data_IF_960787004120
#
_entry.id   IF_960787004120
#
_cell.length_a   1.000
_cell.length_b   1.000
_cell.length_c   1.000
_cell.angle_alpha   90.00
_cell.angle_beta   90.00
_cell.angle_gamma   90.00
#
_symmetry.space_group_name_H-M   'P 1'
#
loop_
_entity.id
_entity.type
_entity.pdbx_description
1 polymer ?
#
# COMPACT_ATOMS: atom_id res chain seq x y z
N UNK A 1 6.75 22.30 6.91
CA UNK A 1 5.68 21.35 7.13
C UNK A 1 6.67 20.08 7.20
N UNK A 2 6.09 18.76 7.68
CA UNK A 2 6.51 17.29 8.03
C UNK A 2 6.09 16.90 6.29
N UNK A 3 6.54 16.04 5.81
CA UNK A 3 5.86 14.98 4.25
C UNK A 3 4.30 14.60 4.65
N UNK A 4 4.04 14.40 5.26
CA UNK A 4 2.92 13.64 6.23
C UNK A 4 1.66 14.06 6.33
N UNK A 5 1.96 15.52 6.58
CA UNK A 5 1.20 16.71 6.48
C UNK A 5 0.06 16.68 5.61
N UNK A 6 0.25 16.43 3.89
CA UNK A 6 0.20 16.86 2.74
C UNK A 6 -1.14 15.63 3.03
N UNK A 7 -1.36 14.57 3.21
CA UNK A 7 -2.72 13.59 3.76
C UNK A 7 -3.75 14.29 4.59
N UNK A 8 -3.39 14.91 5.80
CA UNK A 8 -4.52 15.71 6.48
C UNK A 8 -5.27 16.69 5.02
N UNK A 9 -4.43 17.07 4.80
CA UNK A 9 -4.96 18.50 3.79
C UNK A 9 -5.93 17.77 2.29
N UNK A 10 -5.43 16.44 1.56
CA UNK A 10 -6.56 15.86 0.75
C UNK A 10 -7.02 15.21 1.51
N UNK A 11 -7.22 14.80 2.97
CA UNK A 11 -8.50 14.60 3.61
C UNK A 11 -9.48 15.33 3.73
N UNK A 12 -9.14 16.90 4.16
CA UNK A 12 -10.13 17.47 4.06
C UNK A 12 -11.18 18.26 3.09
N UNK A 13 -9.76 18.02 1.82
CA UNK A 13 -10.78 18.11 0.48
C UNK A 13 -11.81 17.43 -0.07
N UNK A 14 -11.84 15.92 0.78
CA UNK A 14 -12.43 14.63 0.18
C UNK A 14 -12.04 12.88 -0.02
N UNK A 15 -10.62 13.01 -0.02
CA UNK A 15 -9.65 12.24 0.33
C UNK A 15 -10.58 11.17 1.81
N UNK A 16 -10.92 9.89 0.56
CA UNK A 16 -11.33 9.08 2.35
C UNK A 16 -10.41 7.67 1.75
N UNK A 17 -9.83 7.16 0.97
CA UNK A 17 -9.01 6.14 0.63
C UNK A 17 -7.68 6.48 -0.24
N UNK A 18 -6.35 6.22 -0.14
CA UNK A 18 -5.11 6.48 -0.31
C UNK A 18 -4.22 4.25 -0.61
N UNK A 19 -4.28 4.78 -1.83
CA UNK A 19 -2.72 3.75 -1.97
C UNK A 19 -1.24 4.29 -2.13
N UNK A 20 -0.55 3.45 -0.86
CA UNK A 20 0.94 4.01 -0.47
C UNK A 20 1.35 4.04 -1.77
N UNK A 21 1.42 2.90 -3.05
CA UNK A 21 2.37 2.75 -3.88
C UNK A 21 1.30 2.52 -5.32
N UNK A 22 1.81 2.61 -6.18
CA UNK A 22 1.74 2.23 -7.94
C UNK A 22 2.93 0.99 -8.00
N UNK A 23 2.88 0.30 -9.27
CA UNK A 23 3.94 -0.55 -9.79
C UNK A 23 5.00 -0.52 -8.96
N UNK A 24 5.58 0.73 -8.79
CA UNK A 24 7.10 1.07 -8.50
C UNK A 24 7.56 1.38 -7.37
N UNK A 25 8.45 1.21 -6.87
CA UNK A 25 9.35 2.04 -5.81
C UNK A 25 9.06 3.42 -5.74
N UNK A 26 8.53 4.27 -4.32
CA UNK A 26 8.53 5.33 -4.07
C UNK A 26 9.11 5.80 -2.80
N UNK A 27 8.63 7.19 -2.47
CA UNK A 27 9.13 7.56 -1.08
C UNK A 27 8.43 6.80 -0.17
N UNK A 28 7.01 6.43 -0.04
CA UNK A 28 6.55 5.64 0.48
C UNK A 28 7.07 3.95 1.16
N UNK A 29 6.63 3.49 0.05
CA UNK A 29 7.09 2.07 0.23
C UNK A 29 7.63 1.44 -1.35
N UNK A 30 7.67 0.34 -1.60
CA UNK A 30 7.95 -0.97 -2.73
C UNK A 30 6.60 -1.12 -3.67
N UNK A 31 6.33 -0.61 -4.68
CA UNK A 31 5.08 -1.47 -4.99
C UNK A 31 5.26 -3.34 -5.90
N UNK A 32 4.44 -3.95 -5.70
CA UNK A 32 4.88 -5.14 -6.87
C UNK A 32 5.00 -4.76 -8.15
N UNK A 33 5.88 -5.76 -8.91
CA UNK A 33 6.23 -5.21 -9.99
C UNK A 33 6.29 -6.32 -10.86
N UNK A 34 5.69 -6.61 -11.81
CA UNK A 34 5.20 -7.07 -13.41
C UNK A 34 6.65 -7.49 -13.59
N UNK A 35 7.48 -7.97 -13.10
CA UNK A 35 8.80 -8.45 -13.70
C UNK A 35 9.07 -10.33 -13.40
N UNK A 36 9.86 -10.50 -14.41
CA UNK A 36 10.43 -12.02 -13.77
C UNK A 36 11.94 -11.97 -12.26
N UNK A 37 12.08 -11.27 -12.18
CA UNK A 37 12.51 -10.91 -10.72
C UNK A 37 12.22 -10.59 -9.73
N UNK A 38 10.59 -10.25 -10.02
CA UNK A 38 9.56 -10.22 -8.70
C UNK A 38 9.53 -9.11 -8.22
N UNK A 39 9.31 -9.10 -7.12
CA UNK A 39 9.02 -7.43 -6.56
C UNK A 39 10.26 -7.42 -5.56
N UNK A 40 10.47 -6.27 -5.39
CA UNK A 40 11.68 -5.60 -4.45
C UNK A 40 11.36 -6.26 -3.00
N UNK A 41 12.01 -6.76 -2.15
CA UNK A 41 11.77 -7.63 -0.68
C UNK A 41 11.74 -6.08 0.14
N UNK A 42 12.09 -5.14 0.03
CA UNK A 42 11.58 -3.84 1.15
C UNK A 42 10.19 -3.72 1.28
N UNK A 43 9.89 -3.41 2.83
CA UNK A 43 8.64 -3.06 2.90
C UNK A 43 8.22 -1.33 3.08
N UNK A 44 7.76 -0.97 4.05
CA UNK A 44 7.62 0.81 3.78
C UNK A 44 8.67 1.39 4.60
N UNK A 45 8.97 2.35 3.78
CA UNK A 45 9.90 3.31 4.71
C UNK A 45 10.03 3.72 5.95
N UNK A 46 10.36 4.73 6.49
CA UNK A 46 10.06 5.46 7.77
C UNK A 46 8.64 6.66 7.29
N UNK A 47 8.84 7.53 6.31
CA UNK A 47 7.77 8.00 5.62
C UNK A 47 6.10 7.62 5.01
N UNK A 48 6.30 5.98 4.67
CA UNK A 48 5.29 5.34 4.62
C UNK A 48 5.09 4.78 6.32
N UNK A 49 5.21 4.40 7.05
CA UNK A 49 4.79 3.97 8.61
C UNK A 49 4.46 5.57 8.83
N UNK A 50 5.25 6.48 8.71
CA UNK A 50 4.30 7.71 9.18
C UNK A 50 3.12 8.04 8.57
N UNK A 51 2.89 7.71 7.38
CA UNK A 51 1.72 7.76 6.49
C UNK A 51 0.56 7.20 6.95
N UNK A 52 0.92 5.50 7.15
CA UNK A 52 -0.09 4.62 7.54
C UNK A 52 -0.27 4.95 9.06
N UNK A 53 0.24 5.81 9.62
CA UNK A 53 -0.32 6.51 11.31
C UNK A 53 -1.14 7.15 10.98
N UNK A 54 -1.23 7.88 9.89
CA UNK A 54 -1.89 9.67 9.92
C UNK A 54 -3.43 8.88 9.36
N UNK A 55 -2.89 7.88 8.33
CA UNK A 55 -4.34 6.94 7.43
C UNK A 55 -5.22 6.78 8.23
N UNK A 56 -4.38 6.15 9.61
CA UNK A 56 -5.35 5.15 10.18
C UNK A 56 -5.95 6.23 11.72
N UNK A 57 -5.11 7.52 12.09
CA UNK A 57 -5.83 8.29 12.54
C UNK A 57 -6.61 9.38 12.35
N UNK A 58 -6.79 9.39 11.37
CA UNK A 58 -8.04 10.54 9.89
C UNK A 58 -9.17 9.63 9.67
N UNK A 59 -9.02 8.05 9.85
CA UNK A 59 -9.69 7.09 9.40
C UNK A 59 -9.90 6.99 7.50
N UNK A 60 -9.02 7.10 6.91
CA UNK A 60 -9.07 6.84 5.53
C UNK A 60 -8.54 5.31 5.70
N UNK A 61 -9.11 4.45 4.40
CA UNK A 61 -8.92 3.56 3.99
C UNK A 61 -7.57 3.21 3.62
N UNK A 62 -6.81 2.65 3.67
CA UNK A 62 -5.28 1.97 3.06
C UNK A 62 -6.13 0.76 1.90
N UNK A 63 -5.16 0.91 0.57
CA UNK A 63 -5.69 0.36 -0.11
C UNK A 63 -4.30 0.12 -0.75
N UNK A 64 -4.44 -1.58 -0.49
CA UNK A 64 -3.05 -2.25 -0.71
C UNK A 64 -2.96 -2.82 -2.27
N UNK A 65 -4.37 -2.23 -3.12
CA UNK A 65 -3.64 -2.61 -4.48
C UNK A 65 -2.37 -2.33 -4.98
N UNK A 66 -1.66 -2.87 -5.68
CA UNK A 66 0.08 -2.80 -6.41
C UNK A 66 1.06 -2.36 -5.42
N UNK A 67 1.14 -3.03 -3.37
CA UNK A 67 2.16 -3.25 -3.18
C UNK A 67 2.73 -4.47 -2.70
N UNK A 68 4.05 -4.15 -2.94
CA UNK A 68 4.81 -5.79 -2.90
C UNK A 68 3.97 -6.60 -1.56
N UNK A 69 4.17 -7.70 -1.54
CA UNK A 69 4.03 -9.05 -0.65
C UNK A 69 4.77 -8.17 0.60
N UNK A 70 6.17 -8.02 0.73
CA UNK A 70 6.89 -7.25 2.03
C UNK A 70 6.19 -6.01 3.20
N UNK A 71 5.71 -4.73 1.95
CA UNK A 71 4.89 -4.18 2.31
C UNK A 71 3.59 -4.80 2.85
N UNK A 72 2.89 -5.66 2.39
CA UNK A 72 1.43 -5.77 2.49
C UNK A 72 1.48 -6.86 3.85
N UNK A 73 2.65 -7.62 4.13
CA UNK A 73 2.55 -8.50 5.57
C UNK A 73 3.14 -6.95 6.46
N UNK A 74 3.63 -5.70 6.61
CA UNK A 74 4.35 -5.27 7.30
C UNK A 74 2.82 -4.40 7.95
N UNK A 75 1.98 -3.55 6.46
CA UNK A 75 0.98 -3.08 6.99
C UNK A 75 -0.43 -3.83 7.66
N UNK A 76 -0.39 -5.16 7.23
CA UNK A 76 -1.01 -6.25 8.69
C UNK A 76 -0.59 -5.97 9.82
N UNK A 77 0.82 -5.84 10.35
CA UNK A 77 0.83 -6.34 11.73
C UNK A 77 0.86 -4.68 11.96
N UNK A 78 1.13 -3.60 11.43
CA UNK A 78 0.75 -2.58 11.81
C UNK A 78 -0.52 -1.52 12.19
N UNK A 79 -1.38 -2.03 11.41
CA UNK A 79 -2.69 -1.88 11.21
C UNK A 79 -3.93 -2.30 11.94
N UNK A 80 -4.75 -1.07 12.44
CA UNK A 80 -5.72 -2.19 13.41
C UNK A 80 -6.66 -1.93 12.99
N UNK A 81 -7.29 -1.02 11.75
CA UNK A 81 -8.52 -0.79 10.88
C UNK A 81 -8.07 -2.09 9.72
N UNK A 82 -9.52 -2.57 9.40
CA UNK A 82 -8.93 -3.45 8.05
C UNK A 82 -8.65 -2.52 6.73
N UNK A 83 -7.69 -2.70 5.96
CA UNK A 83 -7.64 -2.35 4.92
C UNK A 83 -7.87 -2.82 3.64
N UNK A 84 -8.11 -2.11 2.56
CA UNK A 84 -8.82 -3.09 1.37
C UNK A 84 -7.82 -3.57 0.36
N UNK A 85 -8.69 -4.00 -0.58
CA UNK A 85 -7.48 -3.98 -1.89
C UNK A 85 -8.88 -3.72 -2.93
N UNK A 86 -8.66 -2.60 -3.37
CA UNK A 86 -9.74 -2.51 -4.17
C UNK A 86 -9.72 -2.77 -5.24
N UNK A 87 -8.83 -3.56 -6.13
CA UNK A 87 -8.46 -3.92 -7.47
C UNK A 87 -7.35 -5.11 -7.43
N UNK A 88 -7.56 -6.13 -7.65
CA UNK A 88 -6.18 -7.85 -7.53
C UNK A 88 -7.36 -8.98 -8.36
N UNK A 89 -6.57 -10.01 -8.47
CA UNK A 89 -7.40 -11.35 -8.78
C UNK A 89 -6.41 -12.29 -7.26
N UNK A 90 -7.24 -13.31 -7.71
CA UNK A 90 -6.66 -14.73 -7.02
C UNK A 90 -5.38 -15.31 -7.79
N UNK A 91 -4.05 -15.55 -6.93
CA UNK A 91 -2.80 -15.92 -7.26
C UNK A 91 -3.29 -17.41 -8.39
N UNK A 92 -4.23 -17.68 -7.36
CA UNK A 92 -4.58 -19.20 -7.68
C UNK A 92 -5.42 -19.60 -8.86
N UNK A 93 -6.09 -18.51 -8.98
CA UNK A 93 -7.18 -18.41 -10.49
C UNK A 93 -6.04 -17.79 -11.72
N UNK A 94 -5.46 -16.86 -11.51
CA UNK A 94 -4.61 -16.16 -12.66
C UNK A 94 -3.21 -15.84 -11.95
N UNK A 95 -2.28 -16.38 -12.83
CA UNK A 95 -1.14 -16.77 -12.62
C UNK A 95 -0.52 -15.65 -13.41
N UNK A 96 -1.14 -14.74 -13.91
CA UNK A 96 -0.50 -13.22 -14.11
C UNK A 96 0.24 -12.99 -13.24
N UNK A 97 1.53 -12.33 -13.91
CA UNK A 97 3.01 -12.17 -13.09
C UNK A 97 2.69 -11.56 -11.98
N UNK A 98 2.35 -11.89 -10.58
CA UNK A 98 3.10 -11.81 -9.32
C UNK A 98 2.41 -9.94 -8.41
N UNK A 99 2.16 -9.06 -9.46
CA UNK A 99 1.81 -7.75 -9.07
C UNK A 99 0.40 -7.28 -8.65
N UNK A 100 -0.40 -8.55 -9.53
CA UNK A 100 -1.96 -7.50 -9.55
C UNK A 100 -2.77 -9.13 -9.03
N UNK A 101 -1.73 -9.80 -8.50
CA UNK A 101 -3.02 -10.87 -7.85
C UNK A 101 -2.24 -11.20 -6.24
N UNK A 102 -3.34 -11.01 -5.28
CA UNK A 102 -3.15 -11.32 -3.75
C UNK A 102 -3.15 -12.66 -3.38
N UNK A 103 -2.08 -12.86 -2.37
CA UNK A 103 -2.43 -14.61 -1.56
C UNK A 103 -3.48 -14.53 -0.79
N UNK A 104 -4.70 -14.80 -1.18
CA UNK A 104 -5.28 -15.76 -0.79
C UNK A 104 -5.98 -17.05 -0.60
#
# INVERSE_FOLDING_TARGET
>A
MGRSQSVAHFYELGLRSLSLTHARVNTAAAGGIFAASGSPSTGLTTFGRELEQECERLGILLDLAHINPAGFEEIFSLTTRPPIVSHSNAERVCRARKAACIFL
#
